data_IF_213570049221
#
_entry.id   IF_213570049221
#
_cell.length_a   1.000
_cell.length_b   1.000
_cell.length_c   1.000
_cell.angle_alpha   90.00
_cell.angle_beta   90.00
_cell.angle_gamma   90.00
#
_symmetry.space_group_name_H-M   'P 1'
#
loop_
_entity.id
_entity.type
_entity.pdbx_description
1 polymer ?
#
# COMPACT_ATOMS: atom_id res chain seq x y z
N UNK A 1 8.21 11.50 10.28
CA UNK A 1 9.51 10.40 10.48
C UNK A 1 8.62 9.26 10.80
N UNK A 2 8.65 8.23 9.65
CA UNK A 2 8.51 6.76 9.68
C UNK A 2 8.78 6.02 11.08
N UNK A 3 8.42 6.29 12.26
CA UNK A 3 8.86 5.37 13.38
C UNK A 3 8.31 4.04 13.60
N UNK A 4 6.52 4.14 13.45
CA UNK A 4 5.39 3.50 13.94
C UNK A 4 4.83 3.27 12.76
N UNK A 5 4.62 2.30 12.17
CA UNK A 5 3.62 1.58 10.74
C UNK A 5 2.91 0.58 11.37
N UNK A 6 1.60 0.87 11.30
CA UNK A 6 0.77 -0.12 12.05
C UNK A 6 -0.40 -0.65 10.53
N UNK A 7 -0.26 -2.17 10.54
CA UNK A 7 -1.29 -2.64 9.12
C UNK A 7 -2.83 -2.45 10.19
N UNK A 8 -3.92 -2.83 9.36
CA UNK A 8 -5.25 -2.66 9.82
C UNK A 8 -5.33 -3.44 8.48
N UNK A 9 -6.63 -4.51 8.77
CA UNK A 9 -7.21 -5.09 8.37
C UNK A 9 -8.45 -3.95 7.81
N UNK A 10 -8.55 -4.20 5.89
CA UNK A 10 -9.74 -3.39 5.42
C UNK A 10 -11.13 -3.09 5.36
N UNK A 11 -10.82 -4.74 5.85
CA UNK A 11 -12.63 -5.35 6.39
C UNK A 11 -12.78 -5.15 7.69
N UNK A 12 -12.28 -4.61 8.73
CA UNK A 12 -12.74 -4.73 10.27
C UNK A 12 -13.04 -3.32 10.73
N UNK A 13 -14.54 -2.99 10.37
CA UNK A 13 -14.59 -1.76 10.63
C UNK A 13 -13.99 -1.22 12.50
N UNK A 14 -13.92 -1.78 13.03
CA UNK A 14 -13.67 -1.64 14.88
C UNK A 14 -12.20 -1.18 14.47
N UNK A 15 -11.39 -1.83 13.82
CA UNK A 15 -10.12 -1.71 13.84
C UNK A 15 -10.12 0.11 12.84
N UNK A 16 -10.92 0.12 11.98
CA UNK A 16 -10.54 1.19 11.17
C UNK A 16 -11.11 2.49 11.68
N UNK A 17 -12.06 2.11 12.67
CA UNK A 17 -12.68 3.25 13.73
C UNK A 17 -11.96 4.24 14.02
N UNK A 18 -10.90 2.99 14.74
CA UNK A 18 -10.18 3.66 16.03
C UNK A 18 -8.38 4.19 15.26
N UNK A 19 -8.49 3.88 14.07
CA UNK A 19 -6.94 4.24 13.12
C UNK A 19 -6.20 5.35 14.23
N UNK A 20 -7.00 6.34 13.92
CA UNK A 20 -6.49 7.70 14.37
C UNK A 20 -6.09 7.33 15.90
N UNK A 21 -6.72 6.87 16.64
CA UNK A 21 -6.24 7.11 18.05
C UNK A 21 -5.09 5.88 18.84
N UNK A 22 -4.51 4.84 17.42
CA UNK A 22 -3.60 3.91 18.29
C UNK A 22 -2.18 4.49 18.49
N UNK A 23 -1.91 5.75 17.97
CA UNK A 23 -0.40 6.49 18.51
C UNK A 23 0.74 6.10 17.26
N UNK A 24 0.28 5.48 16.40
CA UNK A 24 1.25 5.00 15.32
C UNK A 24 1.44 6.31 14.20
N UNK A 25 2.49 6.26 13.93
CA UNK A 25 3.39 7.72 13.10
C UNK A 25 2.71 7.63 11.66
N UNK A 26 2.14 6.11 11.26
CA UNK A 26 1.35 6.02 9.98
C UNK A 26 0.39 4.47 10.09
N UNK A 27 -0.58 4.66 9.51
CA UNK A 27 -1.48 3.62 9.50
C UNK A 27 -1.87 2.87 8.13
N UNK A 28 -1.73 1.77 7.77
CA UNK A 28 -2.15 1.05 6.49
C UNK A 28 -2.64 0.13 6.42
N UNK A 29 -3.94 0.62 5.71
CA UNK A 29 -4.93 0.18 5.01
C UNK A 29 -4.96 -1.38 4.04
N UNK A 30 -5.07 -1.95 4.60
CA UNK A 30 -4.81 -3.77 3.95
C UNK A 30 -5.95 -3.93 3.14
N UNK A 31 -6.02 -3.99 1.79
CA UNK A 31 -6.90 -4.28 1.01
C UNK A 31 -6.18 -5.94 0.38
N UNK A 32 -5.09 -5.94 0.77
CA UNK A 32 -4.54 -7.55 0.14
C UNK A 32 -4.85 -8.63 0.87
N UNK A 33 -3.31 -9.05 1.87
CA UNK A 33 -3.63 -10.47 2.12
C UNK A 33 -4.76 -10.49 3.45
N UNK A 34 -5.03 -9.59 4.11
CA UNK A 34 -5.35 -9.90 5.34
C UNK A 34 -7.23 -9.66 5.20
N UNK A 35 -7.32 -9.59 3.54
CA UNK A 35 -8.70 -9.76 3.07
C UNK A 35 -9.08 -10.63 2.35
N UNK A 36 -9.79 -11.58 2.36
CA UNK A 36 -10.35 -13.13 1.52
C UNK A 36 -10.50 -12.12 0.35
N UNK A 37 -10.73 -13.04 -1.08
CA UNK A 37 -11.29 -12.65 -2.37
C UNK A 37 -12.99 -12.35 -2.28
N UNK A 38 -13.42 -12.56 -1.68
CA UNK A 38 -14.88 -12.54 -1.43
C UNK A 38 -15.19 -11.03 -0.78
N UNK A 39 -14.38 -10.16 0.08
CA UNK A 39 -14.30 -9.60 0.94
C UNK A 39 -13.85 -8.29 0.26
N UNK A 40 -13.03 -8.35 -0.96
CA UNK A 40 -12.21 -7.25 -1.30
C UNK A 40 -13.43 -5.97 -1.86
N UNK A 41 -14.37 -6.16 -2.39
CA UNK A 41 -15.22 -4.98 -2.80
C UNK A 41 -15.74 -4.15 -1.22
N UNK A 42 -16.06 -5.30 -0.25
CA UNK A 42 -16.07 -4.68 1.17
C UNK A 42 -15.32 -3.63 1.78
N UNK A 43 -13.76 -4.55 1.75
CA UNK A 43 -12.98 -3.79 2.30
C UNK A 43 -12.79 -2.41 1.17
N UNK A 44 -12.52 -2.35 0.43
CA UNK A 44 -12.09 -0.94 -0.17
C UNK A 44 -13.28 0.21 -0.03
N UNK A 45 -15.40 -0.37 0.15
CA UNK A 45 -15.93 0.63 0.51
C UNK A 45 -15.27 1.10 2.08
N UNK A 46 -15.01 0.29 2.76
CA UNK A 46 -14.57 0.27 3.92
C UNK A 46 -13.34 1.70 4.45
N UNK A 47 -12.34 1.27 3.93
CA UNK A 47 -11.19 2.17 3.78
C UNK A 47 -11.48 3.26 2.68
N UNK A 48 -12.28 3.19 2.02
CA UNK A 48 -12.82 4.51 1.35
C UNK A 48 -13.40 5.58 2.12
N UNK A 49 -14.46 4.77 2.80
CA UNK A 49 -15.54 5.70 3.76
C UNK A 49 -14.07 6.06 4.88
N UNK A 50 -13.14 5.64 5.54
CA UNK A 50 -12.82 5.74 6.39
C UNK A 50 -11.32 6.85 6.25
N UNK A 51 -10.95 6.40 4.83
CA UNK A 51 -10.37 7.98 4.72
C UNK A 51 -11.06 9.01 4.07
N UNK A 52 -12.16 9.21 4.15
CA UNK A 52 -13.16 9.96 3.77
C UNK A 52 -13.66 11.03 5.08
N UNK A 53 -14.46 10.13 5.76
CA UNK A 53 -15.07 10.67 6.99
C UNK A 53 -14.39 10.59 8.89
N UNK A 54 -13.14 9.65 8.52
CA UNK A 54 -12.50 9.87 9.74
C UNK A 54 -11.10 10.37 9.98
N UNK A 55 -10.88 11.21 10.93
CA UNK A 55 -10.15 11.74 11.49
C UNK A 55 -8.75 11.41 11.86
N UNK A 56 -7.86 11.09 11.40
CA UNK A 56 -6.15 9.91 11.74
C UNK A 56 -5.72 10.57 12.32
N UNK A 57 -5.80 12.32 13.06
CA UNK A 57 -5.15 12.69 13.98
C UNK A 57 -3.56 12.69 13.31
N UNK A 58 -3.31 13.28 12.15
CA UNK A 58 -1.90 13.67 11.62
C UNK A 58 -0.97 12.05 10.93
N UNK A 59 -1.52 10.90 11.28
CA UNK A 59 -1.31 10.08 11.01
C UNK A 59 -0.79 9.76 9.86
N UNK A 60 -0.04 9.30 8.83
CA UNK A 60 -0.33 9.44 7.63
C UNK A 60 -0.69 8.04 7.08
N UNK A 61 -1.58 8.52 6.25
CA UNK A 61 -2.57 7.51 5.02
C UNK A 61 -1.80 6.56 4.67
N UNK A 62 -1.86 5.36 4.54
CA UNK A 62 -1.39 4.66 3.53
C UNK A 62 -2.28 3.56 3.23
N UNK A 63 -2.26 3.12 2.00
CA UNK A 63 -3.09 1.69 1.53
C UNK A 63 -2.08 0.65 0.49
N UNK A 64 -2.17 -0.38 1.47
CA UNK A 64 -1.53 -1.76 0.26
C UNK A 64 -2.67 -2.21 -0.45
N UNK A 65 -2.31 -2.13 -1.64
CA UNK A 65 -3.18 -2.49 -2.59
C UNK A 65 -3.01 -3.89 -3.32
N UNK A 66 -3.97 -4.41 -3.99
CA UNK A 66 -3.69 -5.64 -4.31
C UNK A 66 -2.76 -5.92 -5.13
N UNK A 67 -1.47 -6.89 -5.19
CA UNK A 67 -0.62 -7.23 -6.40
C UNK A 67 -1.03 -6.70 -8.02
N UNK A 68 -0.42 -5.96 -9.21
CA UNK A 68 -0.52 -5.98 -10.67
C UNK A 68 -0.94 -7.26 -10.99
N UNK A 69 -0.44 -8.30 -10.28
CA UNK A 69 -0.85 -9.61 -11.01
C UNK A 69 -2.19 -10.45 -10.51
N UNK A 70 -2.90 -9.29 -9.71
CA UNK A 70 -4.29 -9.63 -10.15
C UNK A 70 -5.31 -8.74 -10.43
N UNK A 71 -6.45 -9.25 -10.31
CA UNK A 71 -7.45 -8.08 -10.88
C UNK A 71 -8.06 -6.79 -10.42
N UNK A 72 -7.69 -6.21 -9.01
CA UNK A 72 -8.28 -5.89 -7.79
C UNK A 72 -7.44 -4.67 -7.94
N UNK A 73 -6.19 -4.50 -8.10
CA UNK A 73 -5.33 -3.44 -8.35
C UNK A 73 -5.49 -2.01 -8.63
N UNK A 74 -5.85 -2.10 -9.35
CA UNK A 74 -6.96 -0.54 -10.56
C UNK A 74 -8.18 -0.20 -10.13
N UNK A 75 -9.03 -1.28 -9.55
CA UNK A 75 -10.09 -0.69 -8.60
C UNK A 75 -9.64 -0.41 -7.26
N UNK A 76 -8.39 -0.83 -6.73
CA UNK A 76 -8.19 -0.25 -5.34
C UNK A 76 -7.85 0.99 -5.42
N UNK A 77 -6.56 1.56 -6.23
CA UNK A 77 -6.48 2.55 -6.89
C UNK A 77 -7.88 3.95 -7.32
N UNK A 78 -8.42 3.15 -7.86
CA UNK A 78 -9.49 3.95 -8.49
C UNK A 78 -10.30 4.17 -7.45
N UNK A 79 -10.80 3.42 -6.40
CA UNK A 79 -11.69 3.91 -5.17
C UNK A 79 -11.12 4.87 -4.31
N UNK A 80 -9.76 4.66 -3.97
CA UNK A 80 -8.73 5.15 -2.84
C UNK A 80 -8.26 6.71 -3.28
N UNK A 81 -7.98 7.02 -4.43
CA UNK A 81 -7.02 7.74 -4.75
C UNK A 81 -8.00 9.19 -4.81
N UNK A 82 -9.42 9.54 -4.70
CA UNK A 82 -10.23 10.79 -4.66
C UNK A 82 -9.62 11.62 -3.61
N UNK A 83 -9.35 10.48 -2.22
CA UNK A 83 -9.13 10.63 -1.07
C UNK A 83 -7.91 11.24 -0.90
N UNK A 84 -6.71 11.08 -1.74
CA UNK A 84 -5.32 11.28 -1.88
C UNK A 84 -4.49 10.99 -0.59
N UNK A 85 -4.49 9.47 -0.11
CA UNK A 85 -3.61 8.79 0.67
C UNK A 85 -2.25 9.38 0.34
N UNK A 86 -1.31 9.59 1.04
CA UNK A 86 0.34 10.01 0.99
C UNK A 86 0.74 8.92 0.52
N UNK A 87 0.42 7.55 0.58
CA UNK A 87 1.09 6.58 -0.05
C UNK A 87 0.18 5.26 -0.25
N UNK A 88 0.77 5.20 -1.64
CA UNK A 88 0.09 3.35 -1.68
C UNK A 88 1.53 2.74 -1.30
N UNK A 89 1.14 1.45 -0.85
CA UNK A 89 2.07 0.32 -0.64
C UNK A 89 1.70 -0.42 -1.65
N UNK A 90 2.92 -0.84 -2.71
CA UNK A 90 2.98 -1.92 -3.78
C UNK A 90 3.92 -3.48 -3.56
N UNK A 91 2.37 -4.23 -3.20
CA UNK A 91 3.02 -5.54 -2.43
C UNK A 91 3.77 -6.04 -3.81
N UNK A 92 4.50 -7.10 -3.36
CA UNK A 92 4.76 -8.18 -4.31
C UNK A 92 5.83 -7.81 -5.35
N UNK A 93 6.63 -6.40 -5.03
CA UNK A 93 7.10 -5.69 -5.72
C UNK A 93 8.59 -6.51 -6.41
N UNK A 94 8.77 -6.92 -7.52
CA UNK A 94 10.20 -7.45 -8.35
C UNK A 94 10.86 -7.03 -9.15
N UNK A 95 10.69 -5.90 -9.82
CA UNK A 95 10.86 -5.29 -10.66
C UNK A 95 10.67 -4.07 -10.69
N UNK A 96 11.32 -2.82 -10.94
CA UNK A 96 11.42 -1.56 -11.18
C UNK A 96 10.17 -1.71 -12.69
N UNK A 97 9.56 -2.01 -13.68
CA UNK A 97 8.95 -2.59 -14.55
C UNK A 97 7.11 -2.34 -13.84
N UNK A 98 7.24 -3.08 -12.40
CA UNK A 98 6.24 -3.05 -11.71
C UNK A 98 5.86 -2.12 -11.27
N UNK A 99 6.83 -1.31 -10.42
CA UNK A 99 6.64 0.40 -10.10
C UNK A 99 6.21 1.10 -10.99
N UNK A 100 6.96 1.08 -12.64
CA UNK A 100 6.68 2.03 -13.64
C UNK A 100 5.08 2.06 -14.39
N UNK A 101 4.75 0.56 -13.78
CA UNK A 101 3.24 0.14 -13.98
C UNK A 101 2.51 0.51 -12.87
N UNK A 102 2.57 0.57 -11.80
CA UNK A 102 1.43 1.22 -10.71
C UNK A 102 1.41 2.91 -11.11
N UNK A 103 2.69 3.70 -11.14
CA UNK A 103 2.99 4.74 -11.24
C UNK A 103 2.68 5.82 -12.43
N UNK A 104 2.51 4.75 -13.67
CA UNK A 104 1.40 5.33 -14.74
C UNK A 104 0.28 5.34 -14.50
N UNK A 105 -0.55 4.53 -14.18
CA UNK A 105 -1.74 3.82 -13.23
C UNK A 105 -2.45 5.21 -12.21
N UNK A 106 -1.44 5.21 -11.18
CA UNK A 106 -1.58 6.67 -10.51
C UNK A 106 -1.88 7.89 -11.37
N UNK A 107 -0.56 7.84 -11.95
CA UNK A 107 -0.98 9.19 -12.50
C UNK A 107 -2.05 9.52 -13.31
N UNK A 108 -2.33 8.71 -14.62
CA UNK A 108 -3.96 8.98 -15.02
C UNK A 108 -5.10 9.02 -13.99
N UNK A 109 -4.94 8.25 -12.97
CA UNK A 109 -6.18 8.22 -11.95
C UNK A 109 -6.05 9.70 -11.44
N UNK A 110 -4.48 10.27 -10.67
CA UNK A 110 -4.71 11.92 -10.40
C UNK A 110 -4.81 12.92 -11.57
N UNK A 111 -4.69 12.77 -13.21
CA UNK A 111 -5.17 13.39 -13.79
C UNK A 111 -6.33 13.66 -14.16
N UNK A 112 -7.39 12.29 -13.99
CA UNK A 112 -8.96 12.10 -13.81
C UNK A 112 -9.14 12.95 -12.69
N UNK A 113 -9.15 12.72 -11.89
CA UNK A 113 -9.70 13.55 -10.40
C UNK A 113 -8.96 15.31 -11.23
N UNK A 114 -8.12 15.42 -11.40
CA UNK A 114 -7.89 16.99 -11.39
C UNK A 114 -6.81 17.26 -9.90
N UNK A 115 -6.18 16.28 -9.79
CA UNK A 115 -5.09 16.32 -8.51
C UNK A 115 -3.60 16.41 -9.18
N UNK A 116 -2.85 17.40 -8.61
CA UNK A 116 -1.72 17.73 -8.83
C UNK A 116 -0.67 16.38 -8.88
N UNK A 117 0.21 16.43 -10.29
CA UNK A 117 1.01 15.15 -9.66
C UNK A 117 2.21 14.59 -8.43
N UNK A 118 2.17 13.83 -8.61
CA UNK A 118 2.76 13.03 -7.29
C UNK A 118 2.09 13.72 -6.40
N UNK A 119 0.79 13.91 -5.95
CA UNK A 119 -0.15 14.22 -5.00
C UNK A 119 0.24 12.67 -4.45
N UNK A 120 0.12 11.27 -4.67
CA UNK A 120 -0.37 10.18 -3.75
C UNK A 120 1.15 9.09 -4.29
N UNK A 121 1.86 9.19 -3.57
CA UNK A 121 3.54 8.68 -3.42
C UNK A 121 3.24 7.29 -3.65
N UNK A 122 4.50 6.69 -4.13
CA UNK A 122 4.77 5.39 -3.84
C UNK A 122 5.56 4.58 -2.91
N UNK A 123 5.16 3.51 -2.22
CA UNK A 123 5.92 2.52 -1.48
C UNK A 123 5.94 1.40 -1.71
N UNK A 124 7.12 0.44 -2.70
CA UNK A 124 7.13 -1.10 -3.30
C UNK A 124 7.45 -1.75 -2.06
N UNK A 125 6.88 -2.76 -1.76
CA UNK A 125 7.00 -3.43 -0.64
C UNK A 125 8.08 -4.72 -1.48
N UNK A 126 9.18 -5.06 -0.59
CA UNK A 126 10.37 -6.28 -1.10
C UNK A 126 9.68 -6.85 -0.32
N UNK A 127 9.60 -8.33 -0.57
CA UNK A 127 9.34 -9.67 0.31
C UNK A 127 9.14 -10.48 -0.99
N UNK A 128 10.19 -10.40 -1.98
CA UNK A 128 10.52 -11.74 -2.71
C UNK A 128 12.02 -11.38 -2.81
N UNK A 129 12.53 -12.64 -3.07
CA UNK A 129 14.03 -12.75 -3.58
C UNK A 129 14.30 -12.06 -4.51
N UNK A 130 13.43 -12.48 -5.78
CA UNK A 130 13.92 -11.09 -6.96
C UNK A 130 14.00 -9.30 -6.32
N UNK A 131 12.78 -9.34 -5.95
CA UNK A 131 12.55 -8.14 -5.06
C UNK A 131 13.52 -7.34 -4.67
N UNK A 132 14.71 -8.23 -3.37
CA UNK A 132 16.11 -7.69 -3.18
C UNK A 132 16.80 -7.32 -4.27
N UNK A 133 16.91 -8.58 -4.93
CA UNK A 133 17.74 -8.58 -6.14
C UNK A 133 17.84 -7.20 -6.98
N UNK A 134 16.20 -6.51 -7.19
CA UNK A 134 16.66 -5.54 -7.55
C UNK A 134 16.09 -4.13 -6.88
N UNK A 135 16.57 -4.35 -5.62
CA UNK A 135 15.82 -3.23 -4.86
C UNK A 135 16.30 -2.28 -5.23
N UNK A 136 17.75 -1.82 -5.84
CA UNK A 136 18.23 -0.15 -5.97
C UNK A 136 17.12 0.25 -7.16
N UNK A 137 17.37 -0.74 -8.45
CA UNK A 137 16.44 -0.66 -9.75
C UNK A 137 14.88 -0.41 -9.12
N UNK A 138 14.16 -0.67 -8.17
CA UNK A 138 13.28 -0.52 -7.67
C UNK A 138 13.22 1.14 -7.32
N UNK A 139 14.17 1.30 -6.08
CA UNK A 139 14.09 2.65 -5.39
C UNK A 139 14.02 3.42 -6.80
N UNK A 140 14.94 3.71 -7.71
CA UNK A 140 14.83 4.51 -8.56
C UNK A 140 14.16 4.32 -9.92
N UNK A 141 12.95 3.77 -9.61
CA UNK A 141 11.76 3.60 -10.77
C UNK A 141 11.36 4.82 -11.37
N UNK A 142 11.31 5.33 -10.33
CA UNK A 142 9.89 6.54 -10.63
C UNK A 142 10.35 7.63 -8.81
N UNK A 143 10.43 8.73 -9.78
CA UNK A 143 10.07 9.97 -9.05
C UNK A 143 9.56 9.85 -7.42
N UNK A 144 8.04 9.10 -7.75
CA UNK A 144 6.86 9.35 -6.97
C UNK A 144 7.49 7.99 -5.51
N UNK A 145 8.65 7.05 -6.32
CA UNK A 145 9.23 6.33 -4.62
C UNK A 145 9.29 7.21 -3.47
N UNK A 146 9.21 7.42 -2.41
CA UNK A 146 9.49 7.46 -1.69
C UNK A 146 10.03 6.63 -0.32
N UNK A 147 10.01 5.57 -0.34
CA UNK A 147 10.39 4.69 0.29
C UNK A 147 10.32 3.22 0.13
N UNK A 148 11.38 2.47 0.56
CA UNK A 148 10.73 0.91 0.32
C UNK A 148 10.60 0.10 1.81
N UNK A 149 9.72 -1.02 1.80
CA UNK A 149 9.43 -1.64 2.88
C UNK A 149 8.98 -2.60 2.88
N UNK A 150 10.12 -3.49 3.75
CA UNK A 150 10.49 -5.08 3.55
C UNK A 150 9.75 -5.81 4.42
N UNK A 151 9.37 -6.63 3.68
CA UNK A 151 8.38 -7.38 4.33
C UNK A 151 8.94 -9.16 4.45
N UNK A 152 8.94 -9.01 5.92
CA UNK A 152 9.98 -10.20 5.99
C UNK A 152 9.39 -11.30 6.20
N UNK A 153 7.97 -11.56 6.52
CA UNK A 153 7.50 -12.62 6.17
C UNK A 153 7.50 -13.36 5.55
N UNK A 154 6.74 -12.49 4.13
CA UNK A 154 6.55 -13.53 3.23
C UNK A 154 7.97 -13.40 1.99
N UNK A 155 8.88 -12.66 2.14
CA UNK A 155 10.13 -12.85 1.83
C UNK A 155 11.11 -14.04 2.54
N UNK A 156 10.79 -14.36 3.96
CA UNK A 156 11.29 -15.77 4.12
C UNK A 156 10.49 -16.93 3.36
N UNK A 157 9.00 -16.92 3.12
CA UNK A 157 8.63 -17.79 2.96
C UNK A 157 8.75 -18.04 1.32
N UNK A 158 9.06 -17.12 0.25
CA UNK A 158 9.68 -16.70 -0.78
C UNK A 158 10.93 -17.70 -1.31
N UNK A 159 12.04 -17.22 0.33
CA UNK A 159 13.22 -18.09 0.11
C UNK A 159 13.08 -19.38 0.94
N UNK A 160 12.45 -20.04 1.32
CA UNK A 160 11.63 -21.38 1.84
C UNK A 160 12.49 -21.58 2.90
N UNK A 161 12.97 -20.27 3.89
CA UNK A 161 13.79 -20.49 4.86
C UNK A 161 12.71 -20.27 6.38
N UNK A 162 13.23 -20.66 7.30
CA UNK A 162 12.39 -20.60 8.85
C UNK A 162 13.11 -19.26 9.36
N UNK A 163 12.08 -18.26 9.71
CA UNK A 163 11.89 -16.73 10.54
C UNK A 163 12.88 -17.81 11.59
N UNK A 164 13.70 -16.96 12.13
CA UNK A 164 14.43 -16.93 13.36
C UNK A 164 14.20 -15.91 13.99
N UNK A 165 14.39 -15.81 15.26
CA UNK A 165 14.49 -14.58 16.18
C UNK A 165 15.65 -14.09 16.96
N UNK A 166 16.62 -14.37 16.25
CA UNK A 166 17.55 -14.16 16.70
C UNK A 166 18.39 -13.82 15.05
#
# INVERSE_FOLDING_TARGET
>A
MRRSMLFLPGNNPNMLINSGSLGADAVIFDLEDAVSPDQKDAARILVRNTLKYMDLKGCERIVRINSIDTPYWQKDIDTVAPFAPELILLPKTGTAEDVRTACAYITEAEQRLGLAQNTIGLMPLIETALGVENAFAIASADSRVQALFLGAEDLTADLQCKRTKE
#
